data_IF_611239833981
#
_entry.id   IF_611239833981
#
_cell.length_a   1.000
_cell.length_b   1.000
_cell.length_c   1.000
_cell.angle_alpha   90.00
_cell.angle_beta   90.00
_cell.angle_gamma   90.00
#
_symmetry.space_group_name_H-M   'P 1'
#
loop_
_entity.id
_entity.type
_entity.pdbx_description
1 polymer ?
#
# COMPACT_ATOMS: atom_id res chain seq x y z
N UNK A 1 50.27 26.67 -2.09
CA UNK A 1 50.02 25.33 -1.42
C UNK A 1 48.72 25.09 -2.02
N UNK A 2 48.87 24.16 -3.19
CA UNK A 2 47.31 23.47 -3.45
C UNK A 2 46.53 23.15 -2.49
N UNK A 3 45.00 23.96 -2.66
CA UNK A 3 44.00 23.74 -1.70
C UNK A 3 43.62 22.18 -1.83
N UNK A 4 43.69 21.74 -0.42
CA UNK A 4 43.29 19.91 -0.46
C UNK A 4 41.90 20.19 -0.53
N UNK A 5 41.01 20.07 -1.06
CA UNK A 5 40.04 19.98 -1.54
C UNK A 5 39.53 18.06 -1.28
N UNK A 6 38.84 17.78 -0.03
CA UNK A 6 37.96 16.41 0.03
C UNK A 6 36.75 16.13 -0.28
N UNK A 7 36.41 15.32 -0.94
CA UNK A 7 34.83 15.29 -0.92
C UNK A 7 34.45 14.09 0.19
N UNK A 8 33.37 14.68 1.50
CA UNK A 8 32.86 13.69 2.28
C UNK A 8 31.05 13.76 2.96
N UNK A 9 31.25 12.53 3.13
CA UNK A 9 29.21 12.53 2.92
C UNK A 9 29.23 12.26 4.63
N UNK A 10 27.77 13.38 5.23
CA UNK A 10 27.57 13.30 6.37
C UNK A 10 26.17 13.84 6.83
N UNK A 11 25.86 14.15 7.99
CA UNK A 11 24.37 15.06 8.07
C UNK A 11 24.91 15.90 8.79
N UNK A 12 23.76 16.83 8.86
CA UNK A 12 23.64 18.09 9.83
C UNK A 12 23.64 17.81 11.05
N UNK A 13 24.46 18.04 12.02
CA UNK A 13 24.70 17.82 13.53
C UNK A 13 24.67 19.58 14.21
N UNK A 14 24.79 19.81 15.03
CA UNK A 14 25.13 21.07 16.02
C UNK A 14 25.40 22.13 15.92
N UNK A 15 24.41 23.11 15.54
CA UNK A 15 24.68 24.88 15.56
C UNK A 15 24.65 25.76 16.60
N UNK A 16 25.40 26.77 16.41
CA UNK A 16 24.85 27.78 17.44
C UNK A 16 24.93 29.11 16.70
N UNK A 17 25.13 30.27 17.49
CA UNK A 17 24.44 31.47 17.33
C UNK A 17 25.92 32.23 17.00
N UNK A 18 25.90 33.38 16.08
CA UNK A 18 26.86 33.91 15.80
C UNK A 18 26.13 35.06 15.12
N UNK A 19 27.11 36.15 15.60
CA UNK A 19 26.54 37.44 15.04
C UNK A 19 25.53 38.30 15.85
N UNK A 20 24.51 37.79 16.42
CA UNK A 20 22.95 37.66 16.80
C UNK A 20 22.22 37.18 15.81
N UNK A 21 22.34 36.07 15.17
CA UNK A 21 21.71 35.21 14.69
C UNK A 21 21.50 33.58 15.11
N UNK A 22 20.69 33.15 15.53
CA UNK A 22 20.74 32.00 15.62
C UNK A 22 21.05 30.86 14.33
N UNK A 23 21.87 29.98 14.11
CA UNK A 23 21.99 28.90 13.58
C UNK A 23 22.94 28.88 13.02
N UNK A 24 23.69 30.72 13.46
CA UNK A 24 24.65 30.97 11.98
C UNK A 24 26.35 29.95 11.49
N UNK A 25 26.09 29.65 12.35
CA UNK A 25 27.48 28.27 12.58
C UNK A 25 26.91 26.76 13.13
N UNK A 26 28.13 26.13 11.98
CA UNK A 26 27.17 24.43 12.83
C UNK A 26 28.45 23.51 11.90
N UNK A 27 27.99 22.27 12.72
CA UNK A 27 29.35 21.29 12.44
C UNK A 27 28.19 19.93 11.59
N UNK A 28 29.29 19.51 10.55
CA UNK A 28 28.68 18.82 9.66
C UNK A 28 28.91 16.99 10.16
N UNK A 29 28.22 15.79 10.67
CA UNK A 29 28.51 14.86 11.51
C UNK A 29 29.41 13.90 9.88
N UNK A 30 30.57 13.63 10.24
CA UNK A 30 30.94 13.10 8.37
C UNK A 30 30.91 11.10 8.92
N UNK A 31 30.34 10.40 8.11
CA UNK A 31 30.84 8.82 8.03
C UNK A 31 31.29 8.49 7.14
N UNK A 32 31.27 9.20 5.78
CA UNK A 32 32.18 8.28 4.85
C UNK A 32 33.28 9.46 4.12
N UNK A 33 34.02 9.50 3.34
CA UNK A 33 35.03 10.11 2.37
C UNK A 33 35.04 9.36 1.32
N UNK A 34 34.64 10.32 0.00
CA UNK A 34 34.28 9.89 -1.32
C UNK A 34 35.66 10.01 -1.97
N UNK A 35 36.12 8.61 -2.93
CA UNK A 35 37.57 9.02 -3.71
C UNK A 35 37.06 9.02 -5.29
N UNK A 36 37.47 9.68 -6.02
CA UNK A 36 37.39 10.11 -7.06
C UNK A 36 38.51 9.11 -7.61
N UNK A 37 37.70 7.74 -8.53
CA UNK A 37 38.77 7.16 -9.07
C UNK A 37 38.83 7.51 -10.45
N UNK A 38 40.39 7.05 -11.01
CA UNK A 38 40.61 7.14 -12.48
C UNK A 38 39.27 6.30 -13.48
N UNK A 39 38.62 5.75 -13.03
CA UNK A 39 37.78 4.96 -14.09
C UNK A 39 35.99 5.57 -13.85
N UNK A 40 36.02 7.33 -13.39
CA UNK A 40 34.67 7.78 -12.98
C UNK A 40 33.95 7.06 -12.05
N UNK A 41 34.65 6.43 -11.49
CA UNK A 41 33.47 5.44 -10.06
C UNK A 41 34.04 6.11 -8.78
N UNK A 42 32.78 6.68 -7.96
CA UNK A 42 32.75 7.34 -6.67
C UNK A 42 33.06 5.91 -5.80
N UNK A 43 34.32 5.78 -5.38
CA UNK A 43 34.34 5.14 -4.32
C UNK A 43 34.39 5.66 -2.71
N UNK A 44 33.52 5.04 -1.73
CA UNK A 44 33.54 5.42 -0.70
C UNK A 44 33.88 4.34 0.59
N UNK A 45 34.13 4.86 1.09
CA UNK A 45 35.30 4.27 2.36
C UNK A 45 34.64 4.83 4.14
N UNK A 46 34.61 4.02 4.74
CA UNK A 46 34.23 5.11 6.49
C UNK A 46 35.30 5.91 6.58
N UNK A 47 34.92 7.24 7.33
CA UNK A 47 35.56 8.37 7.58
C UNK A 47 36.97 7.57 8.45
N UNK A 48 38.47 8.07 8.05
CA UNK A 48 39.67 7.88 8.65
C UNK A 48 39.61 6.53 8.46
N UNK A 49 39.22 5.45 7.53
CA UNK A 49 39.92 4.19 7.37
C UNK A 49 40.84 4.01 6.40
N UNK A 50 40.49 4.79 5.10
CA UNK A 50 41.42 5.00 3.94
C UNK A 50 42.34 5.58 3.90
N UNK A 51 41.84 6.81 4.78
CA UNK A 51 42.72 8.08 4.73
C UNK A 51 42.35 8.90 6.08
N UNK A 52 43.19 8.74 7.00
CA UNK A 52 42.78 10.03 8.13
C UNK A 52 42.50 11.35 7.46
N UNK A 53 41.08 12.01 7.54
CA UNK A 53 40.81 13.32 7.93
C UNK A 53 40.60 14.09 9.01
N UNK A 54 40.43 13.72 10.07
CA UNK A 54 40.01 13.96 11.24
C UNK A 54 39.69 13.80 12.52
N UNK A 55 40.46 13.75 13.49
CA UNK A 55 40.25 13.15 15.00
C UNK A 55 38.60 13.05 15.20
N UNK A 56 37.87 14.30 15.02
CA UNK A 56 36.59 14.69 15.26
C UNK A 56 35.30 13.64 14.63
N UNK A 57 36.03 14.32 13.18
CA UNK A 57 34.63 13.45 12.45
C UNK A 57 33.93 14.20 11.53
N UNK A 58 33.68 15.63 11.94
CA UNK A 58 33.74 17.12 12.28
C UNK A 58 33.73 17.43 11.22
N UNK A 59 33.38 18.19 10.13
CA UNK A 59 33.86 19.19 9.54
C UNK A 59 32.55 20.69 9.46
N UNK A 60 33.46 21.70 9.86
CA UNK A 60 32.96 23.43 10.41
C UNK A 60 32.30 24.14 9.23
N UNK A 61 31.32 24.35 9.45
CA UNK A 61 30.65 25.36 8.54
C UNK A 61 30.55 26.98 8.97
N UNK A 62 31.17 27.25 8.37
CA UNK A 62 31.86 28.53 8.64
C UNK A 62 30.66 30.10 9.08
N UNK A 63 29.20 29.96 8.32
CA UNK A 63 28.46 30.28 8.11
C UNK A 63 26.95 30.29 7.60
N UNK A 64 26.06 30.80 7.73
CA UNK A 64 24.77 30.54 6.79
C UNK A 64 24.29 29.18 7.13
N UNK A 65 24.64 28.54 8.57
CA UNK A 65 24.06 27.06 8.58
C UNK A 65 22.35 26.67 8.75
N UNK A 66 21.79 27.86 9.05
CA UNK A 66 20.29 27.97 9.13
C UNK A 66 19.62 27.80 7.35
N UNK A 67 20.27 28.29 6.31
CA UNK A 67 20.58 27.61 5.24
C UNK A 67 20.14 26.17 4.78
N UNK A 68 21.18 25.45 5.76
CA UNK A 68 20.97 24.22 5.12
C UNK A 68 19.95 23.58 6.04
N UNK A 69 19.99 23.96 7.20
CA UNK A 69 18.68 23.43 8.02
C UNK A 69 17.80 23.63 7.62
N UNK A 70 17.21 24.78 6.72
CA UNK A 70 16.36 24.97 5.84
C UNK A 70 15.68 24.50 4.87
N UNK A 71 16.96 23.64 3.68
CA UNK A 71 16.91 23.27 2.78
C UNK A 71 16.72 21.70 2.58
N UNK A 72 17.86 21.74 3.84
CA UNK A 72 17.92 20.32 3.82
C UNK A 72 17.10 19.55 5.03
N UNK A 73 16.83 18.12 4.59
CA UNK A 73 15.69 17.47 6.08
C UNK A 73 17.13 16.66 7.17
N UNK A 74 16.64 16.84 8.46
CA UNK A 74 17.35 16.61 9.51
C UNK A 74 17.52 14.94 9.29
N UNK A 75 18.78 14.38 9.53
CA UNK A 75 19.25 12.88 8.87
C UNK A 75 19.45 12.33 7.51
N UNK A 76 19.25 13.26 6.65
CA UNK A 76 19.43 13.32 5.46
C UNK A 76 21.04 13.11 5.28
N UNK A 77 21.54 12.42 4.47
CA UNK A 77 22.96 12.38 4.37
C UNK A 77 22.81 13.12 2.97
N UNK A 78 24.31 14.38 2.85
CA UNK A 78 24.92 15.21 2.09
C UNK A 78 26.02 14.92 1.65
N UNK A 79 27.03 15.14 0.42
CA UNK A 79 27.88 15.13 -0.19
C UNK A 79 28.12 16.86 0.35
N UNK A 80 29.60 16.67 0.53
CA UNK A 80 29.99 17.89 1.30
C UNK A 80 31.62 17.86 0.66
N UNK A 81 32.04 19.09 0.09
CA UNK A 81 32.97 19.76 -0.13
C UNK A 81 33.63 20.25 0.66
N UNK A 82 35.02 19.69 1.41
CA UNK A 82 35.20 20.17 2.40
C UNK A 82 37.00 20.94 1.87
N UNK A 83 37.30 21.11 2.68
CA UNK A 83 38.62 22.81 2.55
C UNK A 83 39.60 22.62 4.21
N UNK A 84 40.82 21.89 3.93
CA UNK A 84 41.74 22.12 5.12
C UNK A 84 41.54 23.77 5.55
N UNK A 85 41.24 23.79 7.10
CA UNK A 85 41.33 24.99 7.45
C UNK A 85 42.79 25.93 7.65
N UNK A 86 42.86 27.28 7.52
CA UNK A 86 43.92 27.91 7.86
C UNK A 86 44.67 28.09 8.92
N UNK A 87 43.72 27.35 10.11
CA UNK A 87 43.86 27.54 11.14
C UNK A 87 43.33 26.51 12.07
N UNK A 88 43.63 25.35 11.90
CA UNK A 88 43.23 24.02 12.24
C UNK A 88 43.22 23.55 13.77
N UNK A 89 41.77 23.76 14.34
CA UNK A 89 41.55 23.06 15.38
C UNK A 89 41.36 21.74 15.72
N UNK A 90 40.90 21.16 17.02
CA UNK A 90 40.34 19.61 16.52
C UNK A 90 39.11 19.60 16.12
N UNK A 91 37.88 20.42 16.26
CA UNK A 91 37.03 20.39 15.61
C UNK A 91 37.00 21.36 14.50
N UNK A 92 38.05 21.90 14.12
CA UNK A 92 37.62 23.01 12.55
C UNK A 92 39.04 22.79 11.60
N UNK A 93 39.57 21.30 12.09
CA UNK A 93 40.72 20.88 11.06
C UNK A 93 40.44 20.93 9.40
N UNK A 94 39.06 20.35 9.18
CA UNK A 94 38.13 20.97 8.22
C UNK A 94 37.00 22.32 7.56
N UNK A 95 36.72 23.27 7.46
CA UNK A 95 35.64 23.88 6.87
C UNK A 95 35.49 23.57 5.54
N UNK A 96 34.15 24.11 5.89
CA UNK A 96 32.81 23.91 4.49
C UNK A 96 32.35 25.42 4.24
N UNK A 97 32.06 26.28 3.48
CA UNK A 97 30.69 26.66 3.06
C UNK A 97 30.21 26.18 2.53
N UNK A 98 28.60 26.84 3.27
CA UNK A 98 27.39 26.01 3.57
C UNK A 98 26.63 25.88 1.53
N UNK A 99 27.64 26.75 0.43
CA UNK A 99 27.44 26.60 -0.81
C UNK A 99 27.68 25.47 -1.91
N UNK A 100 28.69 24.62 -0.69
CA UNK A 100 29.36 23.40 -1.33
C UNK A 100 29.01 22.03 -0.42
N UNK A 101 27.78 22.36 0.17
CA UNK A 101 27.09 21.21 0.63
C UNK A 101 25.58 21.36 -0.30
N UNK A 102 25.61 19.69 -0.61
CA UNK A 102 24.79 18.93 -1.87
C UNK A 102 24.06 18.00 -1.16
N UNK A 103 22.56 17.65 -1.97
CA UNK A 103 22.24 16.63 -1.86
C UNK A 103 23.02 15.13 -2.42
N UNK A 104 23.28 14.62 -1.41
CA UNK A 104 23.90 13.06 -2.01
C UNK A 104 22.61 12.37 -2.89
N UNK A 105 23.46 12.21 -4.58
CA UNK A 105 22.87 11.17 -5.47
C UNK A 105 22.11 10.34 -4.95
N UNK A 106 20.49 9.92 -5.33
CA UNK A 106 19.85 8.95 -5.03
C UNK A 106 20.28 7.46 -5.15
N UNK A 107 21.62 7.98 -6.55
CA UNK A 107 22.02 6.35 -6.67
C UNK A 107 23.55 6.05 -6.77
N UNK A 108 24.07 6.76 -4.99
CA UNK A 108 25.47 6.29 -4.93
C UNK A 108 25.01 5.40 -3.96
N UNK A 109 24.24 5.49 -3.15
CA UNK A 109 24.25 4.91 -1.19
C UNK A 109 22.18 4.53 -1.31
N UNK A 110 22.30 3.28 -0.87
CA UNK A 110 21.13 3.14 -0.31
C UNK A 110 21.28 2.35 1.20
N UNK A 111 20.70 3.17 2.10
CA UNK A 111 20.83 2.39 3.57
C UNK A 111 20.18 0.88 3.78
N UNK A 112 20.86 0.67 4.47
CA UNK A 112 20.08 -1.08 4.62
C UNK A 112 19.48 -1.00 6.45
N UNK A 113 18.18 -1.23 6.27
CA UNK A 113 17.37 -1.27 7.61
C UNK A 113 17.63 -2.60 7.81
N UNK A 114 17.69 -3.07 9.52
CA UNK A 114 17.42 -4.17 9.76
C UNK A 114 15.65 -5.02 10.22
N UNK A 115 15.28 -5.84 9.62
CA UNK A 115 13.58 -5.99 10.16
C UNK A 115 13.83 -7.69 10.52
N UNK A 116 12.56 -7.95 11.51
CA UNK A 116 12.78 -8.76 11.94
C UNK A 116 12.28 -10.29 11.01
N UNK A 117 11.42 -10.10 10.55
CA UNK A 117 11.23 -11.20 9.56
C UNK A 117 10.85 -10.16 8.21
N UNK A 118 11.25 -11.28 6.79
CA UNK A 118 9.80 -11.43 5.78
C UNK A 118 8.77 -11.39 6.47
N UNK A 119 7.65 -10.57 6.28
CA UNK A 119 6.02 -10.60 6.66
C UNK A 119 5.90 -11.26 5.29
N UNK A 120 5.00 -12.36 5.39
CA UNK A 120 4.24 -13.40 4.74
C UNK A 120 3.39 -12.62 3.40
N UNK A 121 3.35 -11.49 4.38
CA UNK A 121 2.17 -10.37 3.17
C UNK A 121 2.92 -9.53 3.22
N UNK A 122 3.47 -8.86 2.44
CA UNK A 122 4.34 -7.56 2.59
C UNK A 122 3.91 -6.68 3.40
N UNK A 123 3.57 -6.36 4.52
CA UNK A 123 2.84 -5.21 5.02
C UNK A 123 4.57 -3.73 5.08
N UNK A 124 3.86 -2.87 3.64
CA UNK A 124 4.87 -2.21 3.42
C UNK A 124 5.14 -0.91 4.51
N UNK A 125 4.86 -1.21 5.73
CA UNK A 125 4.76 -0.61 6.94
C UNK A 125 5.52 -1.14 7.88
N UNK A 126 6.62 -0.06 8.44
CA UNK A 126 7.87 -0.32 9.43
C UNK A 126 8.20 1.04 10.18
N UNK A 127 7.84 0.73 11.62
CA UNK A 127 8.24 1.12 13.10
C UNK A 127 9.41 1.49 12.86
N UNK A 128 9.89 2.87 13.07
CA UNK A 128 11.59 3.17 13.26
C UNK A 128 11.56 3.90 14.43
N UNK A 129 12.94 4.22 14.84
CA UNK A 129 13.22 5.72 15.44
C UNK A 129 13.70 6.14 15.13
N UNK A 130 14.00 6.15 13.88
CA UNK A 130 14.35 7.52 12.91
C UNK A 130 14.04 7.45 11.58
N UNK A 131 14.05 8.20 10.68
CA UNK A 131 13.95 8.33 9.55
C UNK A 131 15.07 7.96 8.74
N UNK A 132 15.01 7.29 7.54
CA UNK A 132 16.08 6.94 6.26
C UNK A 132 16.87 7.83 6.34
N UNK A 133 18.47 7.99 6.00
CA UNK A 133 18.93 9.10 5.69
C UNK A 133 19.28 8.94 4.31
N UNK A 134 18.92 8.02 3.54
CA UNK A 134 18.89 7.88 1.79
C UNK A 134 17.19 8.23 1.27
N UNK A 135 17.14 8.13 0.20
CA UNK A 135 15.63 8.37 -0.43
C UNK A 135 15.18 6.81 -0.52
N UNK A 136 16.27 5.86 -1.05
CA UNK A 136 15.75 4.07 -1.27
C UNK A 136 16.80 3.37 -0.34
N UNK A 137 16.11 2.79 -0.08
CA UNK A 137 16.47 1.30 1.07
C UNK A 137 16.53 0.24 0.67
N UNK A 138 17.16 -0.29 1.08
CA UNK A 138 17.28 -1.84 1.30
C UNK A 138 16.62 -2.42 2.43
N UNK A 139 15.55 -3.52 2.61
CA UNK A 139 15.35 -4.45 4.01
C UNK A 139 16.31 -5.38 3.82
N UNK A 140 16.62 -5.85 5.46
CA UNK A 140 17.76 -6.83 5.70
C UNK A 140 16.77 -7.70 6.68
N UNK A 141 17.18 -9.09 6.65
CA UNK A 141 16.26 -9.85 7.22
C UNK A 141 16.86 -10.96 6.78
N UNK A 142 16.80 -11.86 8.23
CA UNK A 142 17.30 -13.54 8.26
C UNK A 142 16.06 -14.05 7.62
N UNK A 143 16.43 -15.07 7.16
CA UNK A 143 15.82 -16.00 6.70
C UNK A 143 15.69 -17.56 7.31
N UNK A 144 14.26 -18.37 6.82
CA UNK A 144 14.36 -19.71 7.76
C UNK A 144 15.58 -20.95 7.60
N UNK A 145 16.56 -20.34 6.86
CA UNK A 145 17.58 -21.06 6.58
C UNK A 145 18.91 -20.33 7.77
N UNK A 146 18.66 -19.38 8.46
CA UNK A 146 19.54 -18.62 9.10
C UNK A 146 20.18 -17.59 8.34
N UNK A 147 19.75 -17.17 6.93
CA UNK A 147 20.90 -16.48 5.89
C UNK A 147 20.41 -15.35 6.23
N UNK A 148 21.12 -14.22 6.12
CA UNK A 148 20.71 -12.84 5.90
C UNK A 148 20.82 -12.34 4.25
N UNK A 149 19.48 -12.03 4.12
CA UNK A 149 18.40 -11.66 3.00
C UNK A 149 18.49 -10.14 2.78
N UNK A 150 19.31 -9.27 1.71
CA UNK A 150 18.49 -8.30 1.09
C UNK A 150 17.76 -8.15 0.25
N UNK A 151 16.73 -7.33 0.79
CA UNK A 151 15.31 -6.98 -0.32
C UNK A 151 15.05 -5.52 -0.88
N UNK A 152 15.37 -5.06 -1.82
CA UNK A 152 15.01 -4.31 -2.00
C UNK A 152 15.32 -3.85 -3.76
N UNK A 153 15.17 -2.48 -4.29
CA UNK A 153 15.05 -1.18 -3.57
C UNK A 153 14.11 -1.11 -3.72
N UNK A 154 13.59 -0.15 -1.88
CA UNK A 154 12.86 0.97 -1.83
C UNK A 154 12.48 1.83 -1.22
N UNK A 155 11.33 2.90 -2.46
CA UNK A 155 11.32 4.22 -1.82
C UNK A 155 10.61 3.78 -0.58
N UNK A 156 10.54 5.53 0.16
CA UNK A 156 9.67 5.51 1.30
C UNK A 156 9.19 6.39 2.02
N UNK A 157 8.25 6.86 2.37
CA UNK A 157 7.48 7.80 3.85
C UNK A 157 6.90 7.88 4.61
N UNK A 158 7.21 8.40 5.56
CA UNK A 158 6.70 8.73 6.45
C UNK A 158 5.36 9.00 6.59
N UNK A 159 4.48 7.79 6.90
CA UNK A 159 3.27 8.10 7.71
C UNK A 159 3.02 8.80 8.79
N UNK A 160 2.45 9.97 8.90
CA UNK A 160 2.45 10.52 10.53
C UNK A 160 2.45 9.06 11.44
N UNK A 161 3.21 9.43 12.33
CA UNK A 161 3.25 8.65 14.02
C UNK A 161 2.33 9.15 14.96
N UNK A 162 1.03 8.93 15.40
CA UNK A 162 0.41 9.03 16.08
C UNK A 162 1.35 8.95 17.78
N UNK A 163 3.06 8.30 17.75
CA UNK A 163 3.93 8.77 18.88
C UNK A 163 4.65 9.70 18.88
N UNK A 164 4.95 10.29 19.44
CA UNK A 164 6.21 11.07 19.60
C UNK A 164 7.45 10.96 19.36
N UNK A 165 7.99 9.98 19.06
CA UNK A 165 9.33 9.43 19.13
C UNK A 165 9.20 7.92 18.56
N UNK A 166 8.60 7.86 17.25
CA UNK A 166 8.76 6.88 16.52
C UNK A 166 8.23 7.29 15.13
N UNK A 167 8.63 6.66 14.20
CA UNK A 167 8.33 7.12 12.32
C UNK A 167 7.89 5.73 11.90
N UNK A 168 6.36 5.86 11.24
CA UNK A 168 6.01 4.70 10.28
C UNK A 168 5.99 5.06 8.79
N UNK A 169 7.05 3.90 8.61
CA UNK A 169 8.06 4.10 7.29
C UNK A 169 7.07 3.42 6.19
N UNK A 170 6.44 4.10 5.11
CA UNK A 170 5.60 3.04 4.26
C UNK A 170 6.86 3.14 3.06
N UNK A 171 6.95 1.74 2.70
CA UNK A 171 7.56 1.72 1.37
C UNK A 171 6.82 1.65 0.16
N UNK A 172 8.04 1.96 -0.81
CA UNK A 172 7.03 2.03 -1.90
C UNK A 172 8.14 1.60 -3.35
N UNK A 173 7.49 1.14 -4.40
CA UNK A 173 8.53 0.67 -5.30
C UNK A 173 9.49 2.15 -6.25
N UNK A 174 10.10 2.29 -6.43
CA UNK A 174 10.50 3.37 -7.34
C UNK A 174 10.09 2.45 -8.87
N UNK A 175 9.75 3.81 -9.30
CA UNK A 175 9.62 3.57 -10.87
C UNK A 175 10.22 3.47 -11.73
N UNK A 176 12.10 3.92 -11.37
CA UNK A 176 13.09 3.35 -11.93
C UNK A 176 13.85 2.95 -10.62
N UNK A 177 14.64 1.84 -10.81
CA UNK A 177 15.74 1.57 -9.81
C UNK A 177 16.71 2.36 -9.69
N UNK A 178 17.17 2.62 -8.44
CA UNK A 178 18.50 3.26 -8.25
C UNK A 178 19.32 2.87 -8.41
N UNK A 179 19.21 1.06 -8.51
CA UNK A 179 20.91 0.47 -8.79
C UNK A 179 21.35 0.03 -10.29
N UNK A 180 22.22 1.06 -10.46
CA UNK A 180 22.94 0.91 -12.00
C UNK A 180 22.74 -0.38 -12.55
N UNK A 181 22.04 -0.24 -14.04
CA UNK A 181 22.29 -1.11 -14.75
C UNK A 181 20.96 -2.29 -14.68
N UNK A 182 20.09 -2.26 -13.34
CA UNK A 182 19.18 -3.15 -13.36
C UNK A 182 18.09 -1.99 -13.97
N UNK A 183 16.89 -2.80 -14.77
CA UNK A 183 15.82 -2.40 -14.60
C UNK A 183 14.44 -3.43 -13.98
N UNK A 184 13.49 -2.44 -13.31
CA UNK A 184 12.35 -3.07 -12.46
C UNK A 184 11.26 -2.83 -13.27
N UNK A 185 10.41 -3.70 -13.32
CA UNK A 185 9.29 -3.50 -13.73
C UNK A 185 8.10 -3.05 -12.73
N UNK A 186 7.36 -2.35 -13.43
CA UNK A 186 6.02 -1.86 -11.88
C UNK A 186 5.98 -3.63 -10.94
N UNK A 187 5.84 -2.89 -10.24
CA UNK A 187 5.49 -3.88 -8.90
C UNK A 187 6.63 -4.99 -8.68
N UNK A 188 7.53 -4.69 -8.98
CA UNK A 188 8.52 -6.06 -8.56
C UNK A 188 9.70 -5.53 -7.85
N UNK A 189 10.50 -6.23 -7.70
CA UNK A 189 12.09 -5.99 -6.48
C UNK A 189 13.15 -7.08 -6.60
N UNK A 190 14.12 -6.89 -6.03
CA UNK A 190 14.65 -8.30 -5.63
C UNK A 190 14.96 -8.48 -4.35
N UNK A 191 14.99 -10.09 -4.08
CA UNK A 191 15.55 -10.51 -3.24
C UNK A 191 17.27 -11.16 -3.82
N UNK A 192 18.36 -10.64 -2.37
CA UNK A 192 19.64 -11.47 -2.97
C UNK A 192 20.29 -11.72 -1.60
N UNK A 193 20.96 -12.76 -1.39
CA UNK A 193 21.64 -13.41 0.12
C UNK A 193 22.78 -11.93 0.21
N UNK A 194 22.81 -11.88 1.65
CA UNK A 194 23.72 -10.79 1.68
C UNK A 194 24.99 -11.24 1.43
N UNK A 195 25.65 -12.42 1.45
CA UNK A 195 27.34 -12.84 1.58
C UNK A 195 27.67 -12.21 -0.06
N UNK A 196 27.12 -12.49 -1.33
CA UNK A 196 27.21 -12.20 -2.66
C UNK A 196 27.60 -10.79 -2.39
N UNK A 197 26.86 -9.85 -1.36
CA UNK A 197 26.86 -8.13 -1.72
C UNK A 197 28.03 -7.72 -0.26
N UNK A 198 28.44 -8.47 0.53
CA UNK A 198 29.35 -8.05 1.30
C UNK A 198 30.11 -7.22 0.88
N UNK A 199 30.89 -7.08 -0.30
CA UNK A 199 32.38 -6.20 -0.80
C UNK A 199 31.56 -5.18 -1.34
N UNK A 200 29.87 -4.45 -1.59
CA UNK A 200 29.54 -3.59 -1.26
C UNK A 200 28.19 -2.99 -0.24
N UNK A 201 28.97 -3.62 0.69
CA UNK A 201 27.90 -3.08 1.78
C UNK A 201 29.78 -2.61 3.14
N UNK A 202 28.72 -0.88 3.77
CA UNK A 202 29.60 -0.34 4.08
C UNK A 202 28.87 0.33 5.33
N UNK A 203 29.34 -0.12 6.39
CA UNK A 203 29.10 0.41 7.69
C UNK A 203 29.82 1.52 8.06
N UNK A 204 29.41 2.63 9.04
CA UNK A 204 29.77 3.79 9.39
C UNK A 204 29.49 4.24 10.51
N UNK A 205 29.29 4.91 11.55
CA UNK A 205 28.96 5.59 12.36
C UNK A 205 28.61 7.12 12.32
N UNK A 206 27.35 7.35 12.39
CA UNK A 206 27.35 8.57 12.43
C UNK A 206 26.49 9.50 13.43
N UNK A 207 26.48 10.36 14.19
CA UNK A 207 25.64 10.79 15.54
C UNK A 207 25.38 9.28 16.26
N UNK A 208 26.24 8.98 16.93
CA UNK A 208 26.33 7.76 17.88
C UNK A 208 25.54 6.89 17.12
N UNK A 209 25.29 6.81 15.60
CA UNK A 209 24.36 5.23 15.62
C UNK A 209 25.35 4.87 14.50
N UNK A 210 25.36 3.85 14.62
CA UNK A 210 25.85 2.64 13.51
C UNK A 210 24.50 2.70 12.48
N UNK A 211 25.24 2.59 11.36
CA UNK A 211 24.42 2.47 10.00
C UNK A 211 25.16 1.63 8.84
N UNK A 212 24.57 0.85 8.34
CA UNK A 212 25.06 0.10 6.95
C UNK A 212 24.08 0.53 5.73
N UNK A 213 25.27 0.29 4.97
CA UNK A 213 24.30 0.96 3.23
C UNK A 213 24.98 0.54 2.42
N UNK A 214 24.32 0.08 0.98
CA UNK A 214 24.48 -0.62 -0.11
C UNK A 214 25.14 0.55 -0.85
N UNK A 215 26.83 0.05 -1.55
CA UNK A 215 27.24 1.16 -2.78
C UNK A 215 26.87 0.56 -3.83
N UNK A 216 25.85 1.31 -4.86
CA UNK A 216 25.48 1.22 -5.98
C UNK A 216 26.38 1.27 -6.84
N UNK A 217 27.76 0.52 -7.20
CA UNK A 217 28.76 0.37 -7.86
C UNK A 217 28.56 0.28 -9.28
N UNK A 218 29.35 0.45 -10.18
CA UNK A 218 28.47 -0.11 -12.30
C UNK A 218 28.45 -1.97 -11.82
N UNK A 219 29.14 -2.56 -10.95
CA UNK A 219 29.48 -4.30 -11.18
C UNK A 219 28.50 -4.81 -9.76
N UNK A 220 27.56 -3.86 -9.16
CA UNK A 220 26.83 -4.29 -8.64
C UNK A 220 25.45 -5.45 -9.31
N UNK A 221 25.18 -4.51 -10.23
CA UNK A 221 23.87 -5.69 -11.23
C UNK A 221 24.57 -6.85 -11.02
N UNK A 222 25.64 -7.20 -11.81
CA UNK A 222 25.62 -8.60 -11.80
C UNK A 222 25.80 -10.06 -10.79
N UNK A 223 25.63 -9.23 -9.25
CA UNK A 223 25.05 -10.03 -8.38
C UNK A 223 23.99 -10.05 -8.40
N UNK A 224 23.36 -9.25 -8.47
CA UNK A 224 21.87 -9.11 -8.28
C UNK A 224 20.76 -9.98 -9.30
N UNK A 225 21.90 -9.82 -11.44
CA UNK A 225 21.75 -10.92 -12.17
C UNK A 225 21.75 -12.16 -11.84
N UNK A 226 22.76 -12.74 -11.87
CA UNK A 226 23.75 -13.56 -10.98
C UNK A 226 22.57 -14.14 -9.93
N UNK A 227 22.50 -13.94 -8.72
CA UNK A 227 22.33 -14.85 -7.58
C UNK A 227 21.02 -13.82 -7.14
N UNK A 228 20.29 -12.88 -7.47
CA UNK A 228 19.02 -12.35 -7.10
C UNK A 228 17.81 -12.93 -7.61
N UNK A 229 16.73 -13.40 -6.63
CA UNK A 229 15.60 -13.87 -7.27
C UNK A 229 14.87 -12.17 -7.22
N UNK A 230 14.06 -11.84 -8.46
CA UNK A 230 12.95 -11.56 -8.42
C UNK A 230 11.83 -11.75 -7.63
N UNK A 231 11.07 -10.88 -7.22
CA UNK A 231 9.86 -10.71 -5.99
C UNK A 231 8.76 -9.91 -6.45
N UNK A 232 7.58 -10.71 -6.62
CA UNK A 232 6.46 -9.44 -6.45
C UNK A 232 6.04 -8.81 -5.40
N UNK A 233 6.25 -7.72 -5.00
CA UNK A 233 5.73 -6.63 -4.40
C UNK A 233 4.41 -5.89 -4.55
N UNK A 234 3.64 -6.35 -5.57
CA UNK A 234 2.33 -5.90 -5.60
C UNK A 234 1.98 -5.70 -4.33
N UNK A 235 0.77 -4.81 -3.78
CA UNK A 235 -0.09 -5.04 -2.76
C UNK A 235 -1.49 -6.18 -3.00
N UNK A 236 -1.69 -6.89 -2.49
CA UNK A 236 -2.54 -7.96 -2.13
C UNK A 236 -3.88 -6.84 -2.38
N UNK A 237 -4.45 -5.99 -2.18
CA UNK A 237 -5.69 -5.05 -2.24
C UNK A 237 -5.59 -4.67 -4.46
N UNK A 238 -4.31 -4.40 -4.45
CA UNK A 238 -3.86 -4.14 -6.22
C UNK A 238 -4.04 -4.59 -7.00
N UNK A 239 -3.51 -5.98 -6.37
CA UNK A 239 -3.75 -7.74 -7.02
C UNK A 239 -5.10 -7.59 -7.48
N UNK A 240 -5.73 -8.30 -6.03
CA UNK A 240 -7.20 -8.26 -6.70
C UNK A 240 -8.23 -7.38 -7.24
N UNK A 241 -7.78 -6.14 -7.31
CA UNK A 241 -8.46 -4.94 -7.72
C UNK A 241 -8.19 -5.29 -9.40
N UNK A 242 -6.64 -5.66 -9.92
CA UNK A 242 -6.15 -5.54 -10.93
C UNK A 242 -5.74 -7.05 -11.72
N UNK A 243 -6.45 -8.30 -11.03
CA UNK A 243 -6.28 -9.82 -11.78
C UNK A 243 -7.49 -10.38 -11.21
N UNK A 244 -7.81 -10.09 -10.10
CA UNK A 244 -9.03 -10.35 -9.60
C UNK A 244 -10.55 -9.80 -10.57
N UNK A 245 -10.29 -8.79 -10.94
CA UNK A 245 -11.55 -8.70 -11.82
C UNK A 245 -11.36 -8.98 -12.99
N UNK A 246 -10.08 -9.23 -13.92
CA UNK A 246 -9.89 -10.07 -15.14
C UNK A 246 -10.36 -11.68 -14.61
N UNK A 247 -9.97 -12.07 -13.64
CA UNK A 247 -10.66 -13.56 -13.07
C UNK A 247 -11.98 -13.13 -13.42
N UNK A 248 -13.03 -12.72 -12.64
CA UNK A 248 -14.20 -12.50 -12.54
C UNK A 248 -15.10 -12.45 -14.14
N UNK A 249 -13.88 -11.31 -15.11
CA UNK A 249 -14.99 -11.41 -16.34
C UNK A 249 -14.82 -12.79 -17.28
N UNK A 250 -14.24 -13.68 -16.86
CA UNK A 250 -14.07 -14.82 -18.06
C UNK A 250 -15.80 -16.04 -17.71
N UNK A 251 -16.51 -15.64 -17.03
CA UNK A 251 -17.51 -16.47 -17.04
C UNK A 251 -18.41 -15.86 -15.86
N UNK A 252 -19.94 -15.63 -15.92
CA UNK A 252 -20.50 -15.51 -15.02
C UNK A 252 -20.72 -15.65 -14.10
N UNK A 253 -19.70 -15.03 -12.81
CA UNK A 253 -20.08 -14.77 -11.67
C UNK A 253 -20.74 -15.13 -10.44
N UNK A 254 -21.69 -16.23 -10.08
CA UNK A 254 -23.18 -15.91 -9.19
C UNK A 254 -22.02 -15.91 -8.03
N UNK A 255 -20.87 -15.32 -7.40
CA UNK A 255 -20.57 -14.99 -5.86
C UNK A 255 -19.35 -15.94 -6.03
N UNK A 256 -18.86 -16.29 -4.56
CA UNK A 256 -17.70 -16.56 -4.03
C UNK A 256 -17.77 -18.05 -3.53
N UNK A 257 -17.77 -19.07 -4.13
CA UNK A 257 -18.10 -20.61 -3.49
C UNK A 257 -16.77 -21.34 -3.93
N UNK A 258 -16.80 -22.51 -3.72
CA UNK A 258 -15.60 -23.54 -3.65
C UNK A 258 -15.79 -23.87 -4.98
N UNK A 259 -17.00 -23.68 -5.70
CA UNK A 259 -17.28 -24.34 -6.88
C UNK A 259 -16.59 -23.32 -7.86
N UNK A 260 -17.44 -22.02 -7.52
CA UNK A 260 -16.85 -21.02 -8.63
C UNK A 260 -14.62 -20.81 -8.69
N UNK A 261 -14.15 -20.97 -7.37
CA UNK A 261 -13.34 -21.13 -7.66
C UNK A 261 -12.41 -22.03 -8.25
N UNK A 262 -12.93 -23.66 -8.64
CA UNK A 262 -12.46 -24.05 -9.33
C UNK A 262 -12.54 -23.52 -10.72
N UNK A 263 -13.61 -23.23 -10.97
CA UNK A 263 -13.95 -22.62 -12.16
C UNK A 263 -12.82 -21.30 -12.60
N UNK A 264 -12.49 -20.70 -12.04
CA UNK A 264 -11.63 -19.68 -11.88
C UNK A 264 -10.18 -20.03 -12.01
N UNK A 265 -9.84 -20.86 -11.58
CA UNK A 265 -8.77 -21.81 -11.60
C UNK A 265 -8.37 -22.56 -12.91
N UNK A 266 -9.44 -23.16 -13.50
CA UNK A 266 -9.10 -23.31 -14.90
C UNK A 266 -9.27 -22.28 -16.00
N UNK A 267 -9.92 -21.45 -15.87
CA UNK A 267 -10.10 -20.32 -16.33
C UNK A 267 -8.72 -18.96 -16.43
N UNK A 268 -7.61 -19.10 -15.50
CA UNK A 268 -6.19 -18.83 -15.13
C UNK A 268 -5.25 -18.56 -17.03
N UNK A 269 -5.65 -19.79 -17.54
CA UNK A 269 -4.78 -19.74 -18.67
C UNK A 269 -5.56 -18.89 -19.66
N UNK A 270 -7.14 -18.71 -19.26
CA UNK A 270 -7.62 -17.88 -20.86
C UNK A 270 -7.92 -16.74 -20.39
N UNK A 271 -7.37 -16.61 -19.00
CA UNK A 271 -7.56 -14.55 -18.79
C UNK A 271 -6.92 -13.85 -19.96
N UNK A 272 -7.34 -12.76 -20.27
CA UNK A 272 -6.58 -12.15 -21.31
C UNK A 272 -5.15 -11.82 -20.57
N UNK A 273 -4.52 -11.75 -19.37
CA UNK A 273 -3.25 -10.92 -19.16
C UNK A 273 -2.52 -12.11 -18.69
N UNK A 274 -2.83 -13.53 -19.04
CA UNK A 274 -1.96 -15.09 -18.38
C UNK A 274 -0.94 -15.00 -19.20
N UNK A 275 -0.68 -14.93 -20.09
CA UNK A 275 0.55 -14.79 -21.29
C UNK A 275 1.91 -13.98 -20.53
N UNK A 276 1.15 -12.67 -20.02
CA UNK A 276 2.35 -11.82 -19.27
C UNK A 276 2.35 -11.95 -18.04
N UNK A 277 1.46 -11.88 -17.42
CA UNK A 277 0.92 -11.85 -15.67
C UNK A 277 0.33 -13.31 -14.63
N UNK A 278 0.82 -14.48 -15.41
CA UNK A 278 0.14 -15.92 -14.82
C UNK A 278 0.64 -15.71 -13.16
N UNK A 279 1.33 -15.40 -12.30
CA UNK A 279 1.95 -15.50 -11.12
C UNK A 279 0.84 -14.42 -10.31
N UNK A 280 0.42 -13.59 -10.97
CA UNK A 280 -0.53 -12.28 -10.51
C UNK A 280 -1.83 -13.05 -10.28
N UNK A 281 -2.21 -13.74 -11.42
CA UNK A 281 -3.45 -14.09 -11.48
C UNK A 281 -3.64 -15.15 -10.38
N UNK A 282 -2.23 -16.32 -10.40
CA UNK A 282 -1.96 -17.33 -9.49
C UNK A 282 -2.54 -16.44 -7.88
N UNK A 283 -1.97 -15.31 -7.79
CA UNK A 283 -1.98 -15.10 -6.19
C UNK A 283 -3.07 -13.96 -6.32
N UNK A 284 -3.65 -13.65 -7.23
CA UNK A 284 -5.47 -12.93 -6.73
C UNK A 284 -6.39 -14.21 -6.19
N UNK A 285 -6.35 -15.73 -7.21
CA UNK A 285 -6.66 -16.53 -6.76
C UNK A 285 -6.67 -17.25 -5.54
N UNK A 286 -5.45 -17.32 -4.94
CA UNK A 286 -5.00 -17.73 -3.65
C UNK A 286 -6.03 -16.73 -2.75
N UNK A 287 -5.33 -15.53 -2.88
CA UNK A 287 -6.27 -14.39 -2.09
C UNK A 287 -7.83 -14.30 -2.22
N UNK A 288 -8.51 -14.56 -3.16
CA UNK A 288 -9.63 -14.98 -2.94
C UNK A 288 -10.24 -16.26 -2.45
N UNK A 289 -9.32 -17.74 -2.93
CA UNK A 289 -9.66 -18.64 -1.89
C UNK A 289 -9.17 -18.56 -0.34
N UNK A 290 -8.70 -18.17 0.46
CA UNK A 290 -8.77 -17.24 1.73
C UNK A 290 -9.35 -16.17 2.14
N UNK A 291 -10.44 -15.45 1.70
CA UNK A 291 -11.53 -14.86 1.45
C UNK A 291 -12.94 -15.66 1.83
N UNK A 292 -13.06 -16.87 0.75
CA UNK A 292 -14.11 -17.62 0.83
C UNK A 292 -13.59 -18.40 2.43
N UNK A 293 -12.64 -19.03 2.57
CA UNK A 293 -12.01 -20.03 3.79
C UNK A 293 -12.45 -19.48 5.09
N UNK A 294 -12.50 -18.18 5.09
CA UNK A 294 -12.29 -17.15 6.27
C UNK A 294 -14.16 -16.83 6.42
N UNK A 295 -14.86 -16.58 5.12
CA UNK A 295 -16.17 -16.70 5.45
C UNK A 295 -16.84 -18.22 5.85
N UNK A 296 -16.32 -19.35 5.70
CA UNK A 296 -16.83 -20.52 6.29
C UNK A 296 -16.75 -20.90 7.71
N UNK A 297 -15.18 -20.47 8.32
CA UNK A 297 -14.56 -20.02 9.30
C UNK A 297 -15.46 -18.89 10.49
N UNK A 298 -15.71 -17.90 9.99
CA UNK A 298 -16.33 -17.06 10.19
C UNK A 298 -18.04 -17.37 10.55
N UNK A 299 -18.67 -17.89 9.75
CA UNK A 299 -20.16 -18.69 9.92
C UNK A 299 -19.70 -19.78 10.85
N UNK A 300 -18.90 -20.77 11.10
CA UNK A 300 -19.15 -21.95 12.05
C UNK A 300 -18.79 -20.96 13.59
N UNK A 301 -18.18 -19.67 13.55
CA UNK A 301 -17.37 -19.16 14.75
C UNK A 301 -19.08 -18.41 15.20
N UNK A 302 -20.04 -17.86 14.19
CA UNK A 302 -20.97 -17.60 14.82
C UNK A 302 -22.28 -18.10 15.14
N UNK A 303 -22.04 -19.20 14.81
CA UNK A 303 -22.18 -20.58 14.85
C UNK A 303 -22.63 -21.16 16.21
N UNK A 304 -21.30 -21.22 16.58
CA UNK A 304 -20.49 -22.06 17.93
C UNK A 304 -20.72 -21.01 18.53
N UNK A 305 -20.90 -19.55 18.65
CA UNK A 305 -21.18 -18.52 19.40
C UNK A 305 -22.35 -18.57 19.69
N UNK A 306 -23.67 -18.32 18.83
CA UNK A 306 -24.86 -18.84 19.07
C UNK A 306 -25.21 -19.93 19.80
N UNK A 307 -25.06 -20.65 19.46
CA UNK A 307 -24.89 -22.09 20.41
C UNK A 307 -24.44 -21.51 22.17
N UNK A 308 -23.03 -21.25 22.42
CA UNK A 308 -22.79 -20.83 23.70
C UNK A 308 -23.64 -20.63 24.50
N UNK A 309 -23.72 -20.66 25.61
CA UNK A 309 -24.55 -19.89 26.71
C UNK A 309 -24.30 -18.77 26.67
N UNK A 310 -23.36 -17.94 26.70
CA UNK A 310 -23.02 -16.62 26.49
C UNK A 310 -23.61 -15.63 25.38
N UNK A 311 -23.83 -16.30 24.27
CA UNK A 311 -24.16 -15.84 22.84
C UNK A 311 -25.79 -15.75 23.45
N UNK A 312 -26.58 -17.16 23.79
CA UNK A 312 -27.97 -17.03 24.21
C UNK A 312 -28.36 -16.27 24.65
N UNK A 313 -27.63 -16.25 25.87
CA UNK A 313 -27.85 -14.74 27.11
C UNK A 313 -27.92 -13.83 26.59
N UNK A 314 -26.75 -13.31 25.54
CA UNK A 314 -26.79 -11.65 25.01
C UNK A 314 -27.69 -11.73 23.58
N UNK A 315 -28.37 -12.35 22.98
CA UNK A 315 -29.50 -12.91 22.09
C UNK A 315 -30.63 -12.69 22.55
N UNK A 316 -30.87 -13.52 23.87
CA UNK A 316 -32.10 -13.36 24.36
C UNK A 316 -32.19 -11.69 25.37
N UNK A 317 -31.10 -11.58 25.85
CA UNK A 317 -31.03 -9.89 26.35
C UNK A 317 -31.61 -8.25 25.41
N UNK A 318 -30.67 -9.22 24.34
CA UNK A 318 -31.11 -8.11 22.73
C UNK A 318 -32.61 -8.34 22.32
N UNK A 319 -33.15 -9.51 22.13
CA UNK A 319 -34.39 -9.64 21.89
C UNK A 319 -35.62 -8.71 23.16
N UNK A 320 -35.26 -8.97 24.26
CA UNK A 320 -36.24 -9.05 25.27
C UNK A 320 -35.73 -7.25 25.66
N UNK A 321 -34.16 -6.86 25.55
CA UNK A 321 -34.99 -5.18 25.36
C UNK A 321 -34.93 -4.56 23.86
N UNK A 322 -35.10 -5.32 22.92
CA UNK A 322 -36.06 -4.50 21.58
C UNK A 322 -37.06 -5.26 21.49
N UNK A 323 -38.02 -5.81 21.93
CA UNK A 323 -39.47 -6.51 21.96
C UNK A 323 -39.89 -5.74 21.12
N UNK A 324 -40.31 -4.78 21.74
CA UNK A 324 -41.20 -3.92 20.92
C UNK A 324 -41.17 -3.29 19.84
N UNK A 325 -39.76 -2.89 19.82
CA UNK A 325 -39.39 -2.38 18.01
C UNK A 325 -39.76 -3.68 17.07
N UNK A 326 -39.36 -5.20 17.21
CA UNK A 326 -39.13 -6.52 16.45
C UNK A 326 -41.04 -6.86 16.37
N UNK A 327 -42.11 -6.56 17.45
CA UNK A 327 -43.17 -6.91 16.94
C UNK A 327 -43.47 -5.60 16.14
N UNK A 328 -43.25 -3.99 16.19
CA UNK A 328 -43.50 -3.16 15.57
C UNK A 328 -43.70 -3.53 13.70
N UNK A 329 -42.53 -3.79 13.69
CA UNK A 329 -42.27 -4.52 12.31
C UNK A 329 -42.87 -5.41 11.68
N UNK A 330 -43.02 -6.57 12.69
CA UNK A 330 -43.56 -7.88 12.22
C UNK A 330 -45.06 -7.56 12.00
N UNK A 331 -45.98 -6.37 13.02
CA UNK A 331 -47.04 -6.20 12.43
C UNK A 331 -47.03 -5.36 11.78
N UNK A 332 -46.31 -4.76 10.91
CA UNK A 332 -46.22 -3.82 9.67
C UNK A 332 -46.12 -4.97 8.35
N UNK A 333 -45.37 -6.12 8.59
CA UNK A 333 -45.48 -6.83 7.82
C UNK A 333 -46.31 -7.66 7.02
N UNK A 334 -47.41 -8.16 8.38
CA UNK A 334 -48.56 -8.30 8.53
C UNK A 334 -49.31 -7.77 8.01
N UNK A 335 -49.74 -6.18 8.72
CA UNK A 335 -50.48 -5.34 8.19
C UNK A 335 -50.33 -5.24 6.21
N UNK A 336 -49.40 -5.35 5.82
CA UNK A 336 -49.11 -5.09 4.54
C UNK A 336 -49.28 -6.14 3.77
N UNK A 337 -49.57 -7.53 4.13
CA UNK A 337 -50.01 -8.86 3.55
C UNK A 337 -51.82 -8.45 3.72
N UNK A 338 -51.98 -8.32 4.73
CA UNK A 338 -53.33 -7.78 4.22
C UNK A 338 -54.01 -6.87 3.80
N UNK A 339 -53.81 -5.88 3.57
CA UNK A 339 -53.41 -5.03 2.61
C UNK A 339 -53.42 -5.10 1.21
N UNK A 340 -52.54 -5.80 0.94
CA UNK A 340 -52.19 -6.54 -0.53
C UNK A 340 -53.46 -7.02 -0.47
N UNK A 341 -54.08 -8.47 0.43
CA UNK A 341 -55.14 -9.06 -0.11
C UNK A 341 -56.27 -8.49 -0.06
N UNK A 342 -56.30 -7.62 0.73
CA UNK A 342 -57.85 -6.55 0.49
C UNK A 342 -58.02 -6.31 -1.35
N UNK A 343 -56.77 -5.58 -1.36
CA UNK A 343 -56.76 -5.11 -2.56
C UNK A 343 -56.71 -5.73 -3.94
N UNK A 344 -56.58 -7.01 -3.61
CA UNK A 344 -56.44 -8.37 -4.61
C UNK A 344 -58.54 -8.14 -4.63
N UNK A 345 -58.51 -8.33 -3.37
CA UNK A 345 -60.56 -8.87 -3.67
C UNK A 345 -61.01 -7.62 -4.15
N UNK A 346 -60.83 -6.59 -3.42
CA UNK A 346 -61.37 -5.17 -4.22
C UNK A 346 -60.92 -5.26 -6.07
N UNK A 347 -59.82 -5.77 -6.47
CA UNK A 347 -59.81 -5.72 -7.96
C UNK A 347 -60.48 -6.83 -8.73
N UNK A 348 -61.15 -7.92 -8.06
CA UNK A 348 -61.42 -8.86 -8.50
C UNK A 348 -63.09 -8.25 -8.20
N UNK A 349 -63.67 -7.87 -7.09
CA UNK A 349 -65.12 -7.08 -7.51
C UNK A 349 -65.56 -6.07 -8.24
N UNK A 350 -64.43 -5.40 -8.35
CA UNK A 350 -64.57 -4.03 -9.50
C UNK A 350 -64.43 -4.99 -10.87
N UNK A 351 -63.79 -6.16 -11.22
CA UNK A 351 -63.88 -6.25 -12.50
C UNK A 351 -65.15 -7.19 -12.76
N UNK A 352 -65.49 -8.09 -11.86
CA UNK A 352 -67.34 -8.38 -11.78
C UNK A 352 -67.83 -7.26 -11.94
N UNK A 353 -68.12 -6.20 -11.35
CA UNK A 353 -69.03 -4.94 -11.25
C UNK A 353 -68.87 -5.23 -12.66
N UNK A 354 -68.15 -4.31 -13.17
CA UNK A 354 -67.85 -4.15 -14.52
C UNK A 354 -68.45 -5.03 -15.56
N UNK A 355 -67.93 -6.30 -15.44
CA UNK A 355 -68.64 -7.54 -16.32
C UNK A 355 -70.35 -7.73 -15.81
N UNK A 356 -70.82 -7.79 -14.75
CA UNK A 356 -71.78 -7.59 -14.82
C UNK A 356 -72.78 -5.95 -15.07
N UNK A 357 -72.31 -5.20 -15.08
CA UNK A 357 -72.92 -3.82 -16.01
C UNK A 357 -72.65 -3.94 -17.62
N UNK A 358 -72.05 -4.42 -18.07
CA UNK A 358 -71.84 -4.54 -19.12
C UNK A 358 -73.22 -5.68 -19.78
N UNK A 359 -72.93 -6.66 -18.91
CA UNK A 359 -74.63 -7.66 -19.29
C UNK A 359 -75.76 -7.05 -19.55
N UNK A 360 -76.22 -6.32 -17.74
CA UNK A 360 -76.88 -6.09 -17.96
C UNK A 360 -77.09 -4.73 -19.00
N UNK A 361 -76.41 -4.00 -20.07
CA UNK A 361 -76.21 -2.98 -21.07
C UNK A 361 -76.88 -3.99 -22.21
N UNK A 362 -76.06 -4.91 -22.45
CA UNK A 362 -76.30 -5.80 -23.19
C UNK A 362 -77.91 -6.60 -23.33
N UNK A 363 -78.48 -6.47 -22.42
CA UNK A 363 -79.68 -7.75 -21.70
C UNK A 363 -80.66 -6.10 -22.22
N UNK A 364 -80.36 -4.99 -22.11
CA UNK A 364 -80.93 -3.78 -22.17
C UNK A 364 -81.26 -3.58 -23.75
N UNK A 365 -80.25 -3.55 -24.26
CA UNK A 365 -80.35 -3.30 -25.97
C UNK A 365 -80.74 -4.62 -26.74
N UNK A 366 -80.61 -5.74 -25.81
CA UNK A 366 -81.35 -7.23 -26.41
C UNK A 366 -82.96 -6.64 -26.50
N UNK A 367 -83.41 -6.60 -25.11
CA UNK A 367 -84.75 -6.27 -24.77
C UNK A 367 -85.44 -5.31 -25.64
N UNK A 368 -84.88 -4.27 -25.73
CA UNK A 368 -85.04 -3.16 -26.83
C UNK A 368 -85.59 -3.43 -28.22
N UNK A 369 -84.67 -4.37 -28.61
CA UNK A 369 -84.73 -4.54 -30.08
C UNK A 369 -85.82 -5.86 -30.27
N UNK A 370 -85.96 -6.52 -29.04
CA UNK A 370 -87.11 -7.42 -29.49
C UNK A 370 -88.34 -6.92 -29.21
N UNK A 371 -88.46 -5.42 -28.65
CA UNK A 371 -89.45 -4.53 -28.62
C UNK A 371 -89.79 -4.11 -29.73
N UNK A 372 -88.99 -3.40 -30.56
CA UNK A 372 -88.98 -3.24 -31.62
C UNK A 372 -89.24 -3.98 -32.68
N UNK A 373 -89.22 -5.38 -33.28
CA UNK A 373 -89.30 -6.35 -33.59
C UNK A 373 -90.72 -6.46 -33.32
N UNK A 374 -91.23 -6.90 -32.34
CA UNK A 374 -92.66 -7.25 -31.92
C UNK A 374 -93.44 -5.99 -32.40
N UNK A 375 -93.58 -4.77 -32.47
CA UNK A 375 -94.13 -3.62 -32.45
C UNK A 375 -93.73 -3.51 -34.11
N UNK A 376 -92.64 -3.96 -35.16
CA UNK A 376 -92.93 -3.68 -36.57
C UNK A 376 -93.78 -4.87 -36.89
N UNK A 377 -93.85 -6.26 -36.06
CA UNK A 377 -95.05 -6.94 -36.49
C UNK A 377 -96.01 -6.85 -36.33
N UNK A 378 -96.59 -5.97 -35.12
CA UNK A 378 -98.16 -5.81 -34.84
C UNK A 378 -97.91 -4.94 -36.18
N UNK A 379 -97.54 -4.08 -36.55
CA UNK A 379 -97.70 -2.75 -37.82
C UNK A 379 -97.75 -3.75 -38.69
N UNK A 380 -96.98 -4.62 -39.29
CA UNK A 380 -97.19 -5.32 -40.43
C UNK A 380 -98.70 -6.32 -40.31
N UNK A 381 -98.72 -6.65 -38.69
CA UNK A 381 -100.35 -7.22 -39.01
C UNK A 381 -101.86 -6.34 -39.03
N UNK A 382 -101.58 -5.28 -39.28
CA UNK A 382 -102.55 -4.25 -39.19
C UNK A 382 -102.69 -3.66 -40.57
N UNK A 383 -101.99 -3.35 -41.28
CA UNK A 383 -102.14 -3.65 -42.81
C UNK A 383 -102.23 -4.00 -43.40
#
# INVERSE_FOLDING_TARGET
MDHEVRFVVGMLGDSWAGNDEENWFGLLDLGFERFESESEESEFSPINIRSHYCDSRKAFVTRNFKYLKEQFRVGQLLLIESERSKNPTREQEYVVDYLRVQKLPQNQLLEIINIQSESNNFSYTLITEREPSTEHVMLSYVDSNSEVQLIGPFGWKNEKSEYQHEFTLRFTIPSRTPITGINISDHYSYKVPCEYLNEYIVETVIQDNTLSYLLNSKNIHKEFTKHGERIDVMPDARVLKEYGTELLKAKPFNGLTAKSLEVLKANINMASKAKTNKPRLIRALKLLQTANEWQQDRKALFTELLESKQGQEQVENYINNNELEFFKLLRKEKLDIVENEIQDEITKLTQKEKTLRSTIRDLGLAADAKRKEQADMEAEYRA
#
